data_IF_574626970370
#
_entry.id   IF_574626970370
#
_cell.length_a   1.000
_cell.length_b   1.000
_cell.length_c   1.000
_cell.angle_alpha   90.00
_cell.angle_beta   90.00
_cell.angle_gamma   90.00
#
_symmetry.space_group_name_H-M   'P 1'
#
loop_
_entity.id
_entity.type
_entity.pdbx_description
1 polymer ?
#
# COMPACT_ATOMS: atom_id res chain seq x y z
N UNK A 1 -4.99 31.70 70.24
CA UNK A 1 -5.86 30.20 70.21
C UNK A 1 -5.22 29.70 68.77
N UNK A 2 -4.64 28.48 68.61
CA UNK A 2 -4.25 28.10 67.93
C UNK A 2 -5.35 26.77 67.15
N UNK A 3 -5.88 26.35 65.93
CA UNK A 3 -5.66 25.76 65.23
C UNK A 3 -5.40 25.50 63.82
N UNK A 4 -4.37 24.39 63.92
CA UNK A 4 -3.27 24.36 62.63
C UNK A 4 -4.94 22.57 62.56
N UNK A 5 -5.01 22.65 61.08
CA UNK A 5 -5.42 21.40 60.23
C UNK A 5 -4.27 21.04 59.28
N UNK A 6 -3.53 20.03 59.73
CA UNK A 6 -3.02 19.37 58.78
C UNK A 6 -3.79 17.84 58.19
N UNK A 7 -4.51 17.91 57.00
CA UNK A 7 -5.21 17.24 56.62
C UNK A 7 -5.55 17.42 55.11
N UNK A 8 -5.46 16.73 53.87
CA UNK A 8 -4.96 15.91 53.79
C UNK A 8 -4.74 15.17 52.20
N UNK A 9 -3.49 14.91 51.62
CA UNK A 9 -2.87 14.72 50.06
C UNK A 9 -4.33 13.92 49.42
N UNK A 10 -4.54 14.85 48.47
CA UNK A 10 -6.01 15.28 47.47
C UNK A 10 -5.83 15.83 46.94
N UNK A 11 -3.88 15.58 46.25
CA UNK A 11 -3.87 16.14 44.84
C UNK A 11 -3.49 15.57 44.06
N UNK A 12 -3.10 13.83 44.27
CA UNK A 12 -2.79 12.66 43.55
C UNK A 12 -3.93 12.01 42.69
N UNK A 13 -5.32 12.36 42.79
CA UNK A 13 -6.55 11.71 42.03
C UNK A 13 -7.17 13.09 41.11
N UNK A 14 -6.20 13.21 40.31
CA UNK A 14 -7.04 14.08 39.01
C UNK A 14 -5.56 12.97 37.96
N UNK A 15 -6.23 11.25 38.01
CA UNK A 15 -5.65 10.24 37.41
C UNK A 15 -7.45 10.44 36.61
N UNK A 16 -8.31 10.89 35.99
CA UNK A 16 -9.32 10.62 35.22
C UNK A 16 -8.69 11.00 34.21
N UNK A 17 -7.94 10.41 33.35
CA UNK A 17 -7.83 9.72 31.77
C UNK A 17 -8.74 11.28 30.84
N UNK A 18 -7.48 11.55 30.58
CA UNK A 18 -7.17 12.10 29.28
C UNK A 18 -7.53 10.50 28.20
N UNK A 19 -8.76 10.21 28.28
CA UNK A 19 -8.66 9.00 27.38
C UNK A 19 -8.30 9.76 25.96
N UNK A 20 -7.57 9.08 25.61
CA UNK A 20 -7.21 9.64 24.37
C UNK A 20 -8.40 9.46 23.27
N UNK A 21 -9.68 10.60 23.02
CA UNK A 21 -10.16 10.20 22.08
C UNK A 21 -9.27 10.45 21.16
N UNK A 22 -9.11 9.27 20.44
CA UNK A 22 -8.68 9.44 18.91
C UNK A 22 -10.21 10.12 18.60
N UNK A 23 -9.64 11.11 18.18
CA UNK A 23 -11.35 11.45 17.18
C UNK A 23 -10.81 10.35 15.53
N UNK A 24 -11.45 9.50 15.79
CA UNK A 24 -11.97 9.11 14.59
C UNK A 24 -12.64 9.86 14.10
N UNK A 25 -12.06 10.95 12.94
CA UNK A 25 -12.83 11.55 12.07
C UNK A 25 -13.19 10.66 11.06
N UNK A 26 -14.58 10.54 10.58
CA UNK A 26 -15.73 9.70 10.40
C UNK A 26 -14.92 9.06 9.23
N UNK A 27 -14.35 8.38 8.91
CA UNK A 27 -14.20 7.93 7.84
C UNK A 27 -14.59 6.58 7.41
N UNK A 28 -15.89 6.76 7.07
CA UNK A 28 -16.71 5.26 6.37
C UNK A 28 -16.10 5.12 5.66
N UNK A 29 -15.31 2.96 5.80
CA UNK A 29 -14.67 2.36 4.83
C UNK A 29 -15.99 1.58 4.21
N UNK A 30 -15.14 1.39 2.82
CA UNK A 30 -16.19 0.08 2.17
C UNK A 30 -17.40 0.81 1.30
N UNK A 31 -17.53 1.78 1.30
CA UNK A 31 -18.58 2.63 1.30
C UNK A 31 -18.81 1.97 -0.56
N UNK A 32 -20.26 1.67 -0.66
CA UNK A 32 -20.46 1.50 -2.15
C UNK A 32 -21.17 2.90 -2.99
N UNK A 33 -21.90 3.50 -4.28
CA UNK A 33 -22.45 3.88 -4.69
C UNK A 33 -23.69 3.42 -5.33
N UNK A 34 -24.47 4.26 -5.85
CA UNK A 34 -25.61 4.00 -6.05
C UNK A 34 -26.11 2.86 -7.55
N UNK A 35 -25.36 2.16 -7.89
CA UNK A 35 -24.90 1.61 -9.02
C UNK A 35 -24.45 -0.01 -8.32
N UNK A 36 -23.94 0.32 -6.86
CA UNK A 36 -23.22 -1.31 -6.73
C UNK A 36 -21.57 -1.09 -6.62
N UNK A 37 -20.82 0.24 -7.49
CA UNK A 37 -19.95 0.93 -7.11
C UNK A 37 -19.31 0.58 -5.97
N UNK A 38 -17.94 0.40 -5.86
CA UNK A 38 -17.06 0.86 -5.10
C UNK A 38 -16.83 1.97 -5.07
N UNK A 39 -16.36 3.23 -3.81
CA UNK A 39 -16.29 4.39 -3.86
C UNK A 39 -15.84 4.89 -2.25
N UNK A 40 -14.83 5.46 -2.43
CA UNK A 40 -14.09 5.83 -1.00
C UNK A 40 -12.83 5.22 -1.00
N UNK A 41 -12.70 5.46 0.71
CA UNK A 41 -11.91 4.79 1.18
C UNK A 41 -12.10 3.33 1.18
N UNK A 42 -11.03 2.43 1.40
CA UNK A 42 -11.39 0.86 1.10
C UNK A 42 -10.36 0.01 1.94
N UNK A 43 -10.64 -1.04 2.51
CA UNK A 43 -10.13 -1.97 3.20
C UNK A 43 -10.43 -3.22 2.97
N UNK A 44 -9.66 -4.50 2.81
CA UNK A 44 -10.35 -5.73 3.42
C UNK A 44 -9.55 -6.39 4.08
N UNK A 45 -9.75 -7.51 4.30
CA UNK A 45 -8.83 -8.68 5.35
C UNK A 45 -9.27 -9.59 4.79
N UNK A 46 -8.37 -10.97 5.11
CA UNK A 46 -7.94 -12.28 4.90
C UNK A 46 -9.11 -12.56 5.33
N UNK A 47 -9.99 -13.67 4.31
CA UNK A 47 -11.03 -14.79 4.75
C UNK A 47 -10.79 -15.31 5.98
N UNK A 48 -9.44 -15.91 6.00
CA UNK A 48 -9.25 -16.89 6.68
C UNK A 48 -8.79 -16.59 8.09
N UNK A 49 -8.16 -15.11 8.62
CA UNK A 49 -7.67 -14.21 8.95
C UNK A 49 -8.20 -12.49 9.04
N UNK A 50 -9.41 -12.35 9.74
CA UNK A 50 -10.50 -11.12 9.58
C UNK A 50 -9.51 -10.12 9.87
N UNK A 51 -8.50 -10.53 11.16
CA UNK A 51 -8.07 -9.22 11.97
C UNK A 51 -6.83 -9.00 11.04
N UNK A 52 -6.70 -9.42 9.64
CA UNK A 52 -4.76 -8.86 9.14
C UNK A 52 -5.66 -8.65 7.85
N UNK A 53 -5.22 -7.31 8.00
CA UNK A 53 -5.25 -6.81 6.48
C UNK A 53 -4.82 -7.16 5.43
N UNK A 54 -5.23 -7.59 4.22
CA UNK A 54 -5.07 -7.87 2.48
C UNK A 54 -4.92 -6.79 2.20
N UNK A 55 -5.41 -5.40 1.82
CA UNK A 55 -4.87 -4.61 1.26
C UNK A 55 -6.02 -3.25 1.36
N UNK A 56 -5.21 -2.11 1.22
CA UNK A 56 -6.13 -0.73 1.69
C UNK A 56 -5.66 0.16 0.65
N UNK A 57 -6.97 0.98 0.72
CA UNK A 57 -6.68 2.04 -0.70
C UNK A 57 -7.65 2.92 -0.70
N UNK A 58 -7.94 3.51 -2.11
CA UNK A 58 -9.01 4.42 -2.50
C UNK A 58 -10.17 3.74 -3.67
N UNK A 59 -11.61 3.81 -4.18
CA UNK A 59 -11.94 3.45 -5.36
C UNK A 59 -12.24 4.97 -5.56
N UNK A 60 -12.43 5.03 -6.81
CA UNK A 60 -13.57 5.91 -7.62
C UNK A 60 -14.52 5.08 -8.78
N UNK A 61 -15.44 5.23 -8.34
CA UNK A 61 -16.59 4.70 -9.67
C UNK A 61 -16.09 2.93 -9.59
N UNK A 62 -16.01 1.82 -8.76
CA UNK A 62 -15.20 0.78 -8.84
C UNK A 62 -13.81 0.86 -9.74
N UNK A 63 -12.84 1.69 -9.88
CA UNK A 63 -11.71 2.09 -10.37
C UNK A 63 -11.05 2.42 -9.38
N UNK A 64 -9.67 1.83 -8.98
CA UNK A 64 -8.44 1.91 -8.38
C UNK A 64 -8.34 3.58 -8.16
N UNK A 65 -7.88 3.79 -7.08
CA UNK A 65 -7.48 5.28 -7.32
C UNK A 65 -6.42 5.65 -6.41
N UNK A 66 -5.32 6.40 -6.25
CA UNK A 66 -4.07 6.96 -5.87
C UNK A 66 -3.13 5.93 -5.43
N UNK A 67 -3.21 5.62 -3.94
CA UNK A 67 -2.04 4.91 -3.33
C UNK A 67 -2.64 3.62 -3.00
N UNK A 68 -2.02 2.48 -2.92
CA UNK A 68 -2.77 0.94 -2.94
C UNK A 68 -1.72 0.37 -1.89
N UNK A 69 -1.98 -0.20 -0.97
CA UNK A 69 -1.26 -1.12 0.02
C UNK A 69 -1.53 -2.68 0.19
N UNK A 70 -1.04 -3.71 -0.40
CA UNK A 70 -1.13 -5.02 -0.05
C UNK A 70 -0.39 -5.52 0.87
N UNK A 71 -0.79 -6.60 1.73
CA UNK A 71 -0.43 -6.74 3.14
C UNK A 71 -0.23 -8.66 2.96
N UNK A 72 1.04 -9.11 3.19
CA UNK A 72 0.76 -10.87 3.08
C UNK A 72 -0.10 -10.95 4.38
N UNK A 73 0.03 -12.55 4.50
CA UNK A 73 -1.15 -13.00 5.68
C UNK A 73 -0.22 -12.75 7.08
N UNK A 74 0.61 -12.57 7.25
CA UNK A 74 1.89 -12.40 8.26
C UNK A 74 1.97 -10.65 8.81
N UNK A 75 1.33 -10.12 7.86
CA UNK A 75 0.97 -8.56 8.20
C UNK A 75 2.06 -7.58 7.50
N UNK A 76 3.09 -8.68 6.87
CA UNK A 76 3.85 -7.95 5.93
C UNK A 76 3.76 -6.89 4.75
N UNK A 77 4.11 -5.46 4.64
CA UNK A 77 3.74 -5.27 2.99
C UNK A 77 4.78 -5.24 2.44
N UNK A 78 3.85 -6.03 1.33
CA UNK A 78 4.62 -6.94 -0.02
C UNK A 78 4.16 -5.91 -1.16
N UNK A 79 3.51 -5.21 -1.06
CA UNK A 79 3.00 -4.53 -2.28
C UNK A 79 2.61 -2.57 -2.55
N UNK A 80 3.16 -1.87 -2.70
CA UNK A 80 2.78 -0.26 -3.07
C UNK A 80 2.37 -0.25 -4.38
N UNK A 81 1.13 0.24 -4.97
CA UNK A 81 0.73 0.70 -6.23
C UNK A 81 0.50 1.87 -6.07
N UNK A 82 0.68 2.81 -7.23
CA UNK A 82 0.19 4.63 -7.57
C UNK A 82 -0.43 4.59 -8.51
N UNK A 83 -1.40 4.40 -8.42
CA UNK A 83 -2.51 4.72 -10.00
C UNK A 83 -2.40 6.36 -10.27
N UNK A 84 -1.69 6.25 -11.99
CA UNK A 84 -1.85 7.36 -12.63
C UNK A 84 -3.01 7.49 -13.63
N UNK A 85 -4.32 7.50 -13.31
CA UNK A 85 -4.98 7.21 -14.48
C UNK A 85 -5.11 8.14 -15.62
N UNK A 86 -4.64 9.52 -15.69
CA UNK A 86 -4.81 10.01 -16.88
C UNK A 86 -3.41 9.26 -17.83
N UNK A 87 -2.54 8.48 -17.49
CA UNK A 87 -1.59 7.75 -18.29
C UNK A 87 -1.70 6.28 -18.55
N UNK A 88 -2.58 6.26 -17.83
CA UNK A 88 -3.07 4.25 -17.46
C UNK A 88 -1.73 3.72 -17.00
N UNK A 89 -0.94 4.14 -16.13
CA UNK A 89 0.27 3.70 -15.63
C UNK A 89 -0.26 3.61 -14.18
N UNK A 90 0.63 2.44 -13.62
CA UNK A 90 0.90 2.38 -12.17
C UNK A 90 2.24 2.28 -11.98
N UNK A 91 2.80 2.86 -10.87
CA UNK A 91 3.92 2.97 -10.35
C UNK A 91 3.86 1.69 -9.21
N UNK A 92 5.10 0.68 -9.01
CA UNK A 92 5.20 -0.49 -8.74
C UNK A 92 5.97 -0.95 -7.99
N UNK A 93 6.07 -0.77 -6.49
CA UNK A 93 6.83 -1.65 -5.34
C UNK A 93 6.12 -2.68 -5.10
N UNK A 94 7.61 -3.72 -5.07
CA UNK A 94 7.21 -5.15 -4.38
C UNK A 94 8.34 -4.58 -3.40
N UNK A 95 7.98 -5.80 -2.38
CA UNK A 95 8.86 -5.42 -1.12
C UNK A 95 9.28 -6.89 -0.18
N UNK A 96 10.56 -7.16 -0.11
CA UNK A 96 10.72 -8.41 0.62
C UNK A 96 10.36 -8.74 1.80
N UNK A 97 9.94 -9.66 2.45
CA UNK A 97 9.90 -9.91 3.67
C UNK A 97 9.88 -8.84 4.90
N UNK A 98 11.42 -8.67 4.54
CA UNK A 98 12.08 -7.52 5.64
C UNK A 98 11.90 -6.27 5.44
N UNK A 99 10.96 -5.69 4.40
CA UNK A 99 10.37 -4.15 4.02
C UNK A 99 11.56 -3.85 3.33
N UNK A 100 12.61 -4.65 2.71
CA UNK A 100 13.19 -3.55 2.06
C UNK A 100 12.56 -3.84 0.23
N UNK A 101 12.85 -2.96 -0.47
CA UNK A 101 12.44 -2.92 -2.01
C UNK A 101 12.82 -4.50 -2.55
N UNK A 102 11.87 -5.05 -3.18
CA UNK A 102 12.69 -6.24 -4.01
C UNK A 102 12.36 -6.11 -5.38
N UNK A 103 11.61 -5.42 -6.16
CA UNK A 103 11.53 -4.93 -7.23
C UNK A 103 10.50 -3.97 -7.47
N UNK A 104 10.82 -2.77 -8.33
CA UNK A 104 9.83 -1.96 -9.02
C UNK A 104 9.88 -0.79 -10.20
N UNK A 105 8.51 -0.58 -10.83
CA UNK A 105 8.72 -0.40 -12.23
C UNK A 105 7.13 0.07 -12.49
N UNK A 106 6.93 0.34 -13.73
CA UNK A 106 5.64 0.51 -14.46
C UNK A 106 5.07 -1.13 -14.88
N UNK A 107 3.63 -0.79 -14.50
CA UNK A 107 2.79 -1.36 -15.21
C UNK A 107 1.45 -0.25 -16.38
N UNK A 108 1.32 -0.70 -16.77
CA UNK A 108 0.15 -0.23 -17.36
C UNK A 108 -1.10 -1.31 -17.45
N UNK A 109 -2.54 -0.47 -17.39
CA UNK A 109 -3.86 -0.84 -16.83
C UNK A 109 -4.31 -0.60 -18.25
N UNK A 110 -5.01 -1.66 -18.47
CA UNK A 110 -6.11 -1.52 -19.72
C UNK A 110 -7.33 -2.18 -20.03
N UNK A 111 -8.25 -2.15 -20.72
CA UNK A 111 -9.61 -2.61 -20.86
C UNK A 111 -9.66 -3.55 -22.22
N UNK A 112 -9.13 -5.11 -21.71
CA UNK A 112 -9.45 -6.05 -23.12
C UNK A 112 -10.41 -6.88 -22.93
N UNK A 113 -11.35 -7.39 -24.39
CA UNK A 113 -12.23 -8.11 -23.57
C UNK A 113 -13.48 -8.14 -22.69
N UNK A 114 -13.38 -6.77 -22.15
CA UNK A 114 -14.37 -5.94 -20.90
C UNK A 114 -13.38 -6.86 -19.46
N UNK A 115 -12.51 -7.00 -19.70
CA UNK A 115 -11.46 -7.73 -18.18
C UNK A 115 -10.03 -6.00 -18.36
N UNK A 116 -10.23 -5.83 -16.69
CA UNK A 116 -8.83 -4.99 -17.10
C UNK A 116 -7.40 -5.84 -16.51
N UNK A 117 -6.86 -5.54 -17.75
CA UNK A 117 -5.42 -6.28 -17.77
C UNK A 117 -4.34 -5.33 -17.15
N UNK A 118 -3.28 -6.01 -16.28
CA UNK A 118 -2.41 -5.43 -15.76
C UNK A 118 -1.07 -5.80 -16.52
N UNK A 119 -0.65 -5.19 -16.86
CA UNK A 119 0.93 -5.59 -17.69
C UNK A 119 2.23 -4.80 -17.15
N UNK A 120 3.11 -5.45 -16.68
CA UNK A 120 4.27 -4.60 -16.50
C UNK A 120 5.22 -4.05 -18.25
N UNK A 121 6.06 -2.98 -17.46
CA UNK A 121 6.22 -2.55 -18.83
C UNK A 121 7.63 -1.80 -19.14
N UNK A 122 8.31 -1.72 -19.68
CA UNK A 122 9.72 -1.08 -19.50
C UNK A 122 10.54 -1.85 -18.33
N UNK A 123 11.99 -1.30 -17.89
CA UNK A 123 12.42 -1.26 -17.29
C UNK A 123 12.09 -1.16 -15.84
N UNK A 124 12.59 -2.72 -15.47
CA UNK A 124 12.13 -3.11 -13.62
C UNK A 124 13.48 -2.70 -12.91
N UNK A 125 13.83 -2.52 -12.05
CA UNK A 125 14.95 -2.65 -11.06
C UNK A 125 14.78 -3.84 -9.93
N UNK A 126 15.94 -4.36 -10.18
CA UNK A 126 15.67 -5.35 -9.27
C UNK A 126 17.01 -5.48 -7.79
N UNK A 127 16.46 -5.73 -6.71
CA UNK A 127 17.09 -5.75 -5.16
C UNK A 127 17.32 -6.87 -4.50
N UNK A 128 17.87 -7.70 -4.11
CA UNK A 128 18.26 -8.65 -3.45
C UNK A 128 17.44 -8.37 -1.82
N UNK A 129 17.45 -9.28 -1.28
CA UNK A 129 16.57 -9.00 0.14
C UNK A 129 17.48 -8.37 1.23
N UNK A 130 18.90 -7.78 0.89
CA UNK A 130 19.97 -7.14 1.58
C UNK A 130 19.73 -5.31 1.15
N UNK A 131 19.06 -5.23 -0.07
CA UNK A 131 18.55 -3.74 -0.31
C UNK A 131 20.11 -3.58 -1.61
N UNK A 132 20.40 -4.62 -1.48
CA UNK A 132 21.99 -4.50 -2.81
C UNK A 132 21.00 -4.26 -4.21
N UNK A 133 21.50 -3.44 -5.59
CA UNK A 133 21.00 -3.31 -6.46
C UNK A 133 21.58 -4.88 -7.34
N UNK A 134 20.81 -4.99 -7.77
CA UNK A 134 21.05 -6.38 -8.90
C UNK A 134 20.66 -6.21 -10.40
N UNK A 135 19.99 -5.02 -10.80
CA UNK A 135 20.02 -4.74 -12.24
C UNK A 135 18.85 -4.38 -13.00
N UNK A 136 19.00 -4.27 -14.06
CA UNK A 136 16.81 -3.97 -14.73
C UNK A 136 16.70 -5.57 -15.29
N UNK A 137 15.56 -5.58 -15.31
CA UNK A 137 14.46 -6.16 -15.90
C UNK A 137 13.70 -5.82 -16.90
N UNK A 138 14.02 -6.04 -18.29
CA UNK A 138 13.08 -5.19 -19.18
C UNK A 138 11.95 -6.29 -19.49
N UNK A 139 10.51 -5.37 -19.60
CA UNK A 139 9.69 -6.35 -20.15
C UNK A 139 8.63 -5.31 -21.27
N UNK A 140 8.05 -6.59 -21.67
CA UNK A 140 7.94 -5.63 -23.28
C UNK A 140 6.12 -6.61 -23.39
N UNK A 141 4.92 -5.73 -23.19
CA UNK A 141 3.53 -6.46 -23.34
C UNK A 141 3.51 -7.36 -21.69
N UNK A 142 3.96 -7.45 -20.48
CA UNK A 142 4.28 -7.84 -19.75
C UNK A 142 5.07 -9.34 -20.21
N UNK A 143 5.67 -9.27 -20.77
CA UNK A 143 6.79 -10.79 -20.83
C UNK A 143 8.13 -9.85 -20.99
N UNK A 144 9.16 -10.79 -19.99
CA UNK A 144 10.30 -10.04 -19.62
C UNK A 144 11.23 -10.36 -20.62
N UNK A 145 11.93 -9.54 -21.22
CA UNK A 145 12.83 -10.05 -22.08
C UNK A 145 14.33 -10.81 -21.61
N UNK A 146 14.18 -10.99 -20.32
CA UNK A 146 15.81 -11.66 -19.86
C UNK A 146 15.14 -12.39 -18.69
N UNK A 147 15.64 -13.48 -18.44
CA UNK A 147 15.29 -14.26 -17.33
C UNK A 147 16.23 -13.46 -16.06
N UNK A 148 17.43 -12.94 -16.06
CA UNK A 148 18.19 -12.31 -14.76
C UNK A 148 18.08 -11.04 -15.08
N UNK A 149 18.18 -10.14 -14.09
CA UNK A 149 18.63 -8.71 -14.26
C UNK A 149 19.62 -8.50 -14.51
N UNK A 150 19.79 -7.68 -15.38
CA UNK A 150 21.15 -6.94 -16.41
C UNK A 150 21.69 -5.78 -15.50
N UNK A 151 23.21 -6.10 -15.52
CA UNK A 151 23.49 -4.57 -14.46
C UNK A 151 23.60 -3.75 -15.80
N UNK A 152 24.39 -4.03 -17.62
CA UNK A 152 24.63 -2.94 -18.42
C UNK A 152 23.49 -3.40 -19.57
N UNK A 153 23.16 -2.46 -20.11
CA UNK A 153 21.93 -2.23 -21.42
C UNK A 153 23.11 -2.05 -22.17
N UNK A 154 23.47 -2.85 -23.26
CA UNK A 154 24.08 -2.96 -24.37
C UNK A 154 23.45 -1.73 -25.15
N UNK A 155 23.97 -0.46 -25.35
CA UNK A 155 24.00 0.58 -26.29
C UNK A 155 23.18 0.10 -27.65
N UNK A 156 21.65 -0.37 -27.69
CA UNK A 156 21.19 -0.87 -28.89
C UNK A 156 21.59 0.26 -30.03
N UNK A 157 22.66 0.05 -30.84
CA UNK A 157 23.53 1.14 -32.12
C UNK A 157 21.63 1.78 -32.68
N UNK A 158 21.44 3.00 -32.98
CA UNK A 158 21.18 3.50 -33.75
C UNK A 158 21.00 3.16 -35.18
#
# INVERSE_FOLDING_TARGET
MVKVYKAGLLLILVLLSFQSMAVEWPWKWNKVGKRGDRHGKWREYYSHKPEQLMYVGRFNHGKERGTWKTYSPDGKLERVERYKPAKKKVLTTFYHPNGKVSHQGIAYLFEENGYLKYQWHGDWQYYDSTGTWRGWKSFNKGKALSAEPILTKKEGGK
#
